data_IF_096930783858
#
_entry.id   IF_096930783858
#
_cell.length_a   1.000
_cell.length_b   1.000
_cell.length_c   1.000
_cell.angle_alpha   90.00
_cell.angle_beta   90.00
_cell.angle_gamma   90.00
#
_symmetry.space_group_name_H-M   'P 1'
#
loop_
_entity.id
_entity.type
_entity.pdbx_description
1 polymer ?
#
# COMPACT_ATOMS: atom_id res chain seq x y z
N UNK A 1 -34.67 -11.62 -23.30
CA UNK A 1 -33.86 -12.72 -22.63
C UNK A 1 -33.22 -14.20 -23.31
N UNK A 2 -34.17 -14.51 -24.44
CA UNK A 2 -33.39 -16.06 -25.02
C UNK A 2 -32.65 -15.91 -26.60
N UNK A 3 -32.74 -14.58 -26.78
CA UNK A 3 -31.41 -13.94 -27.95
C UNK A 3 -30.14 -14.16 -26.99
N UNK A 4 -29.92 -13.50 -25.99
CA UNK A 4 -28.62 -13.16 -25.44
C UNK A 4 -27.86 -14.38 -25.32
N UNK A 5 -29.20 -15.44 -24.39
CA UNK A 5 -28.51 -16.87 -23.85
C UNK A 5 -28.02 -17.36 -25.35
N UNK A 6 -28.56 -17.85 -26.36
CA UNK A 6 -28.82 -18.33 -27.36
C UNK A 6 -27.37 -17.74 -28.20
N UNK A 7 -26.33 -16.59 -28.06
CA UNK A 7 -25.60 -16.14 -28.63
C UNK A 7 -24.20 -16.22 -27.73
N UNK A 8 -24.86 -16.29 -26.69
CA UNK A 8 -23.67 -16.90 -25.12
C UNK A 8 -23.54 -18.11 -25.66
N UNK A 9 -24.75 -19.29 -25.65
CA UNK A 9 -24.16 -20.62 -26.05
C UNK A 9 -23.71 -20.97 -27.11
N UNK A 10 -23.58 -20.11 -28.14
CA UNK A 10 -22.50 -20.29 -29.32
C UNK A 10 -21.04 -19.64 -28.91
N UNK A 11 -21.19 -18.48 -28.43
CA UNK A 11 -19.46 -18.07 -27.98
C UNK A 11 -18.88 -19.74 -27.02
N UNK A 12 -19.36 -19.81 -26.34
CA UNK A 12 -19.15 -20.63 -25.22
C UNK A 12 -19.35 -22.22 -25.84
N UNK A 13 -19.92 -22.49 -27.20
CA UNK A 13 -19.95 -23.95 -28.08
C UNK A 13 -18.60 -23.91 -28.65
N UNK A 14 -18.32 -22.55 -28.90
CA UNK A 14 -16.60 -22.78 -30.16
C UNK A 14 -16.05 -22.93 -29.53
N UNK A 15 -15.17 -23.83 -29.99
CA UNK A 15 -13.36 -24.31 -29.69
C UNK A 15 -12.38 -23.40 -29.51
N UNK A 16 -12.89 -22.30 -29.84
CA UNK A 16 -11.92 -20.82 -29.98
C UNK A 16 -12.09 -20.45 -28.82
N UNK A 17 -13.36 -20.15 -28.44
CA UNK A 17 -13.38 -19.84 -26.80
C UNK A 17 -13.02 -19.89 -25.34
N UNK A 18 -12.99 -21.32 -25.27
CA UNK A 18 -12.19 -22.23 -24.42
C UNK A 18 -10.51 -22.34 -24.11
N UNK A 19 -9.96 -22.35 -25.71
CA UNK A 19 -8.76 -22.18 -25.95
C UNK A 19 -8.10 -20.55 -25.77
N UNK A 20 -8.93 -19.47 -25.79
CA UNK A 20 -8.62 -18.00 -25.20
C UNK A 20 -8.46 -18.33 -23.78
N UNK A 21 -9.75 -18.76 -23.59
CA UNK A 21 -9.93 -18.26 -21.93
C UNK A 21 -8.70 -19.15 -21.11
N UNK A 22 -8.36 -20.26 -21.76
CA UNK A 22 -6.85 -21.06 -20.87
C UNK A 22 -5.67 -20.34 -21.05
N UNK A 23 -5.46 -19.75 -22.69
CA UNK A 23 -4.40 -18.70 -22.30
C UNK A 23 -4.48 -17.47 -21.91
N UNK A 24 -5.34 -16.86 -21.55
CA UNK A 24 -5.58 -15.37 -20.49
C UNK A 24 -5.22 -16.43 -19.18
N UNK A 25 -6.33 -17.49 -18.41
CA UNK A 25 -5.91 -17.82 -17.46
C UNK A 25 -4.67 -17.95 -17.32
N UNK A 26 -3.51 -18.51 -18.33
CA UNK A 26 -2.04 -19.17 -17.57
C UNK A 26 -2.04 -17.70 -17.87
N UNK A 27 -1.83 -17.06 -18.49
CA UNK A 27 -0.69 -15.95 -18.85
C UNK A 27 -1.10 -14.78 -17.15
N UNK A 28 -2.49 -14.61 -16.92
CA UNK A 28 -2.76 -14.60 -15.43
C UNK A 28 -2.25 -15.21 -14.33
N UNK A 29 -2.43 -16.09 -14.52
CA UNK A 29 -1.42 -17.29 -13.50
C UNK A 29 0.32 -16.96 -13.73
N UNK A 30 0.93 -16.46 -14.56
CA UNK A 30 2.35 -16.19 -14.96
C UNK A 30 2.48 -14.89 -14.47
N UNK A 31 1.78 -13.85 -14.88
CA UNK A 31 1.70 -12.50 -14.33
C UNK A 31 1.49 -12.49 -13.13
N UNK A 32 0.83 -13.54 -12.11
CA UNK A 32 0.74 -13.08 -10.47
C UNK A 32 1.69 -14.21 -9.70
N UNK A 33 2.57 -15.15 -10.84
CA UNK A 33 3.55 -15.64 -10.38
C UNK A 33 4.89 -14.80 -10.56
N UNK A 34 4.60 -13.83 -11.51
CA UNK A 34 5.90 -13.05 -11.71
C UNK A 34 6.02 -12.05 -10.24
N UNK A 35 4.83 -11.73 -10.31
CA UNK A 35 4.45 -10.26 -9.29
C UNK A 35 4.59 -11.22 -8.02
N UNK A 36 4.57 -12.56 -7.25
CA UNK A 36 4.55 -12.67 -5.82
C UNK A 36 6.12 -12.94 -5.63
N UNK A 37 6.95 -13.26 -6.69
CA UNK A 37 8.77 -13.74 -6.83
C UNK A 37 8.61 -12.37 -6.06
N UNK A 38 10.10 -13.61 -4.91
CA UNK A 38 10.84 -12.39 -4.44
C UNK A 38 11.93 -11.56 -5.06
N UNK A 39 11.61 -10.51 -5.37
CA UNK A 39 12.62 -9.24 -6.27
C UNK A 39 13.99 -9.36 -5.06
N UNK A 40 15.15 -9.47 -5.79
CA UNK A 40 16.56 -8.98 -4.33
C UNK A 40 16.02 -7.76 -4.43
N UNK A 41 15.97 -7.61 -3.21
CA UNK A 41 15.80 -6.12 -2.31
C UNK A 41 14.30 -5.64 -2.00
N UNK A 42 13.29 -6.51 -1.89
CA UNK A 42 12.04 -6.48 -1.49
C UNK A 42 12.32 -7.88 -0.80
N UNK A 43 11.39 -6.88 0.96
CA UNK A 43 11.15 -7.71 1.95
C UNK A 43 9.83 -8.86 1.75
N UNK A 44 10.46 -10.21 1.84
CA UNK A 44 9.39 -11.63 1.39
C UNK A 44 8.38 -10.91 2.34
N UNK A 45 7.11 -12.10 2.04
CA UNK A 45 5.99 -12.13 2.42
C UNK A 45 6.19 -12.67 3.75
N UNK A 46 7.22 -13.51 4.07
CA UNK A 46 7.20 -14.09 5.42
C UNK A 46 7.66 -13.20 6.70
N UNK A 47 8.26 -11.98 6.00
CA UNK A 47 8.81 -10.64 6.93
C UNK A 47 7.32 -9.70 7.50
N UNK A 48 6.53 -9.67 6.51
CA UNK A 48 4.87 -8.85 6.55
C UNK A 48 4.01 -10.07 7.57
N UNK A 49 4.05 -11.13 7.03
CA UNK A 49 3.52 -12.24 8.45
C UNK A 49 4.04 -12.02 9.67
N UNK A 50 5.22 -12.13 9.59
CA UNK A 50 5.83 -12.06 11.36
C UNK A 50 5.48 -10.62 12.09
N UNK A 51 5.36 -9.35 11.18
CA UNK A 51 5.00 -8.10 11.25
C UNK A 51 3.51 -8.12 11.74
N UNK A 52 2.89 -8.56 11.13
CA UNK A 52 1.15 -8.56 11.32
C UNK A 52 1.09 -10.04 12.74
N UNK A 53 1.97 -10.88 12.95
CA UNK A 53 1.61 -11.83 14.52
C UNK A 53 2.18 -10.82 15.44
N UNK A 54 3.39 -9.83 15.16
CA UNK A 54 3.35 -8.82 16.28
C UNK A 54 1.87 -7.59 16.51
N UNK A 55 0.87 -7.58 15.76
CA UNK A 55 0.13 -6.51 15.54
C UNK A 55 -1.09 -6.78 16.05
N UNK A 56 -0.83 -8.14 16.03
CA UNK A 56 -2.11 -8.90 16.27
C UNK A 56 -2.75 -8.76 18.02
N UNK A 57 -4.21 -8.90 18.17
CA UNK A 57 -4.60 -7.91 19.20
C UNK A 57 -4.48 -6.51 19.55
N UNK A 58 -3.80 -6.04 19.35
CA UNK A 58 -3.11 -4.57 19.28
C UNK A 58 -4.32 -3.35 19.10
N UNK A 59 -4.60 -2.48 20.06
CA UNK A 59 -5.45 -1.30 19.00
C UNK A 59 -4.18 -0.34 17.85
N UNK A 60 -5.03 -0.08 17.01
CA UNK A 60 -4.64 1.16 16.59
C UNK A 60 -3.39 2.25 16.46
N UNK A 61 -3.78 2.84 17.94
CA UNK A 61 -2.40 3.37 18.60
C UNK A 61 -1.58 3.08 19.08
N UNK A 62 -1.67 1.61 19.00
CA UNK A 62 -0.32 0.53 19.82
C UNK A 62 0.44 0.10 18.41
N UNK A 63 -0.41 -0.36 17.49
CA UNK A 63 0.42 -0.60 15.89
C UNK A 63 1.03 0.51 15.72
N UNK A 64 0.19 1.99 15.84
CA UNK A 64 0.95 2.79 15.44
C UNK A 64 2.09 2.97 15.90
N UNK A 65 2.73 3.12 16.80
CA UNK A 65 3.43 3.30 17.91
C UNK A 65 4.75 2.01 17.89
N UNK A 66 4.29 0.85 17.97
CA UNK A 66 5.30 -0.23 17.38
C UNK A 66 5.71 -0.03 15.83
N UNK A 67 4.96 0.07 14.98
CA UNK A 67 5.76 0.64 13.54
C UNK A 67 6.64 2.16 13.43
N UNK A 68 6.34 2.87 14.06
CA UNK A 68 6.92 4.36 14.28
C UNK A 68 8.40 4.08 15.12
N UNK A 69 8.29 3.23 15.79
CA UNK A 69 9.39 2.89 17.07
C UNK A 69 9.98 1.96 16.31
N UNK A 70 9.91 0.97 15.60
CA UNK A 70 10.73 -0.12 14.72
C UNK A 70 11.08 1.15 13.31
N UNK A 71 10.59 1.87 12.87
CA UNK A 71 11.09 2.60 11.38
C UNK A 71 12.08 3.31 12.32
N UNK A 72 11.84 4.41 13.60
CA UNK A 72 12.77 4.69 13.62
C UNK A 72 13.96 4.35 14.50
N UNK A 73 13.97 2.74 15.07
CA UNK A 73 15.60 2.33 14.89
C UNK A 73 15.76 2.20 13.54
N UNK A 74 14.98 1.51 13.02
CA UNK A 74 15.98 1.29 11.73
C UNK A 74 16.55 2.29 10.56
N UNK A 75 15.35 3.40 11.10
CA UNK A 75 16.14 4.83 9.90
C UNK A 75 17.14 5.02 10.65
N UNK A 76 17.52 5.01 12.14
CA UNK A 76 18.61 5.47 13.01
C UNK A 76 19.81 4.15 12.32
N UNK A 77 19.73 3.39 12.42
CA UNK A 77 20.82 2.10 11.65
C UNK A 77 21.25 2.43 10.67
N UNK A 78 20.34 2.69 9.65
CA UNK A 78 20.87 2.59 8.15
C UNK A 78 21.77 4.24 7.76
N UNK A 79 21.64 5.03 8.75
CA UNK A 79 22.09 6.19 9.25
C UNK A 79 23.64 6.39 9.49
N UNK A 80 23.68 5.51 10.82
CA UNK A 80 25.08 4.96 10.99
C UNK A 80 25.63 3.97 10.40
N UNK A 81 24.86 3.61 9.53
CA UNK A 81 25.53 2.73 8.55
C UNK A 81 26.15 3.80 7.07
N UNK A 82 25.48 4.93 6.97
CA UNK A 82 25.82 5.68 5.92
C UNK A 82 27.02 6.46 6.63
N UNK A 83 26.90 6.95 8.11
CA UNK A 83 27.98 7.27 8.59
C UNK A 83 29.46 6.59 8.47
N UNK A 84 29.58 5.51 8.29
CA UNK A 84 30.69 4.53 9.02
C UNK A 84 30.80 4.46 7.11
N UNK A 85 29.78 3.99 5.98
CA UNK A 85 30.35 4.01 4.86
C UNK A 85 31.12 5.47 4.22
N UNK A 86 30.62 6.86 4.56
CA UNK A 86 31.21 7.77 4.43
C UNK A 86 32.70 8.22 5.07
N UNK A 87 32.90 7.74 6.29
CA UNK A 87 34.32 7.48 7.11
C UNK A 87 35.50 6.90 6.17
N UNK A 88 35.25 5.38 5.87
CA UNK A 88 35.93 5.06 4.95
C UNK A 88 36.12 5.37 3.65
N UNK A 89 35.48 6.99 3.28
CA UNK A 89 35.95 7.42 1.87
C UNK A 89 36.28 8.95 2.15
N UNK A 90 35.58 9.70 3.18
CA UNK A 90 35.82 11.05 3.29
C UNK A 90 36.35 11.48 4.36
N UNK A 91 37.35 12.60 4.68
CA UNK A 91 38.30 13.33 5.54
C UNK A 91 37.39 13.30 6.65
N UNK A 92 38.10 13.11 7.67
CA UNK A 92 37.50 13.01 9.43
C UNK A 92 36.40 14.53 10.07
N UNK A 93 37.07 15.49 9.18
CA UNK A 93 36.26 16.75 10.18
C UNK A 93 34.77 17.04 9.71
N UNK A 94 34.36 16.79 8.90
CA UNK A 94 32.47 17.13 8.48
C UNK A 94 32.17 15.70 9.31
N UNK A 95 32.10 14.94 9.55
CA UNK A 95 31.91 13.74 10.03
C UNK A 95 31.71 13.43 11.25
N UNK A 96 32.69 14.34 12.06
CA UNK A 96 32.95 14.14 13.63
C UNK A 96 31.52 15.55 13.87
N UNK A 97 31.62 16.69 13.23
CA UNK A 97 30.25 17.87 13.79
C UNK A 97 29.01 16.60 13.44
N UNK A 98 28.72 15.99 12.37
CA UNK A 98 27.79 14.68 11.97
C UNK A 98 27.42 14.18 13.38
N UNK A 99 28.19 13.37 14.00
CA UNK A 99 28.43 12.18 14.90
C UNK A 99 27.83 13.62 16.12
N UNK A 100 28.31 14.33 16.56
CA UNK A 100 28.22 15.13 17.19
C UNK A 100 27.08 15.81 17.64
N UNK A 101 26.33 16.21 16.16
CA UNK A 101 24.88 17.01 16.09
C UNK A 101 24.14 16.04 16.40
N UNK A 102 24.24 14.38 16.25
CA UNK A 102 23.65 13.28 16.10
C UNK A 102 23.98 11.99 17.29
N UNK A 103 24.79 12.84 18.16
CA UNK A 103 25.01 12.05 19.18
C UNK A 103 24.22 10.95 20.41
N UNK A 104 22.50 11.70 20.41
CA UNK A 104 21.57 10.95 20.84
C UNK A 104 21.39 9.31 20.23
N UNK A 105 21.61 9.59 18.61
CA UNK A 105 21.44 8.47 17.96
C UNK A 105 22.63 7.70 17.81
N UNK A 106 23.66 7.92 17.66
CA UNK A 106 24.76 7.10 18.59
C UNK A 106 24.62 6.42 19.25
N UNK A 107 24.36 7.20 20.29
CA UNK A 107 24.13 6.36 21.77
C UNK A 107 23.58 4.90 22.12
N UNK A 108 22.34 6.03 21.41
CA UNK A 108 20.94 4.63 21.41
C UNK A 108 21.44 3.26 20.46
N UNK A 109 22.04 3.35 19.44
CA UNK A 109 21.74 3.00 18.03
C UNK A 109 23.23 2.05 18.11
N UNK A 110 24.48 3.03 17.59
CA UNK A 110 25.72 2.41 17.22
C UNK A 110 26.14 0.98 17.62
N UNK A 111 26.17 0.50 19.48
CA UNK A 111 25.89 -0.76 19.73
C UNK A 111 25.68 -1.71 18.89
N UNK A 112 24.35 -1.74 18.72
CA UNK A 112 23.30 -2.64 18.18
C UNK A 112 24.11 -2.87 17.08
N UNK A 113 24.03 -1.62 16.30
CA UNK A 113 24.65 -1.50 14.70
C UNK A 113 26.31 -2.64 14.50
N UNK A 114 26.86 -2.17 15.78
CA UNK A 114 27.79 -2.97 15.65
C UNK A 114 28.03 -4.22 15.81
N UNK A 115 26.89 -4.62 16.71
CA UNK A 115 26.63 -6.30 17.59
C UNK A 115 26.23 -6.80 16.24
N UNK A 116 24.76 -6.37 15.55
CA UNK A 116 24.52 -6.89 14.50
C UNK A 116 25.44 -7.28 13.24
N UNK A 117 26.60 -6.66 12.84
CA UNK A 117 27.94 -6.89 12.13
C UNK A 117 27.20 -6.61 11.17
N UNK A 118 26.37 -5.72 10.47
CA UNK A 118 25.90 -4.88 9.39
C UNK A 118 27.18 -3.79 8.64
N UNK A 119 27.51 -4.86 7.70
CA UNK A 119 28.58 -4.70 6.75
C UNK A 119 28.20 -3.23 5.77
N UNK A 120 28.86 -2.78 5.43
CA UNK A 120 28.75 -1.39 4.85
C UNK A 120 27.94 -1.93 3.38
N UNK A 121 27.70 -3.21 3.35
CA UNK A 121 27.03 -3.62 2.20
C UNK A 121 25.46 -4.92 2.52
N UNK A 122 25.07 -4.75 3.63
CA UNK A 122 23.80 -5.98 4.22
C UNK A 122 22.76 -5.26 3.54
N UNK A 123 22.56 -6.22 2.17
CA UNK A 123 21.05 -6.62 1.67
C UNK A 123 19.79 -6.38 2.82
N UNK A 124 20.20 -7.13 3.89
CA UNK A 124 19.25 -7.72 5.17
C UNK A 124 18.84 -5.63 5.92
N UNK A 125 19.44 -5.00 5.89
CA UNK A 125 19.18 -3.74 7.09
C UNK A 125 18.51 -2.93 5.75
N UNK A 126 18.80 -2.75 4.72
CA UNK A 126 18.01 -2.15 3.60
C UNK A 126 16.48 -3.09 2.97
N UNK A 127 16.59 -4.42 3.43
CA UNK A 127 15.71 -4.85 3.14
C UNK A 127 14.62 -4.76 4.31
N UNK A 128 14.72 -4.62 5.65
CA UNK A 128 14.23 -4.21 7.07
C UNK A 128 13.68 -2.51 6.72
N UNK A 129 14.73 -1.67 6.35
CA UNK A 129 14.05 -0.33 6.35
C UNK A 129 13.26 -0.55 5.21
N UNK A 130 13.24 -1.16 4.28
CA UNK A 130 12.03 -1.00 2.97
C UNK A 130 10.59 -1.46 3.75
N UNK A 131 11.14 -2.28 4.08
CA UNK A 131 9.40 -2.59 4.91
C UNK A 131 9.48 -2.50 5.90
N UNK A 132 9.65 -1.46 7.18
CA UNK A 132 9.26 -0.88 8.13
C UNK A 132 8.81 0.61 7.41
N UNK A 133 9.54 1.37 6.45
CA UNK A 133 8.87 2.45 6.14
C UNK A 133 7.55 2.17 5.11
N UNK A 134 7.14 1.38 4.48
CA UNK A 134 6.37 0.84 3.89
C UNK A 134 5.26 0.69 4.60
N UNK A 135 5.11 0.00 5.48
CA UNK A 135 4.79 -0.70 6.64
C UNK A 135 3.84 0.51 7.58
N UNK A 136 4.62 1.69 7.97
CA UNK A 136 4.53 3.04 8.64
C UNK A 136 3.68 3.60 7.26
N UNK A 137 3.74 4.27 6.43
CA UNK A 137 3.58 4.88 5.21
C UNK A 137 2.13 4.37 5.05
N UNK A 138 1.87 2.76 4.96
CA UNK A 138 0.43 2.08 4.50
C UNK A 138 -0.14 2.46 6.08
N UNK A 139 0.42 2.31 6.95
CA UNK A 139 -0.43 2.56 8.69
C UNK A 139 -0.92 4.02 8.85
N UNK A 140 -0.05 5.24 7.96
CA UNK A 140 -0.29 6.33 7.95
C UNK A 140 -1.32 6.89 7.37
N UNK A 141 -1.59 5.92 5.99
CA UNK A 141 -2.72 6.16 5.14
C UNK A 141 -3.77 5.81 6.05
N UNK A 142 -3.58 4.86 6.67
CA UNK A 142 -5.18 3.87 7.34
C UNK A 142 -5.60 5.24 7.99
N UNK A 143 -4.58 5.20 9.09
CA UNK A 143 -4.92 6.06 10.12
C UNK A 143 -5.37 7.59 9.54
N UNK A 144 -5.07 7.97 8.76
CA UNK A 144 -5.38 9.73 8.02
C UNK A 144 -6.92 9.51 7.99
N UNK A 145 -6.95 8.08 7.39
CA UNK A 145 -8.08 8.15 6.39
C UNK A 145 -9.79 7.63 7.68
N UNK A 146 -9.06 6.97 8.79
CA UNK A 146 -9.57 6.99 10.15
C UNK A 146 -9.96 8.23 10.62
N UNK A 147 -9.03 9.05 10.72
CA UNK A 147 -8.95 10.42 11.03
C UNK A 147 -10.11 10.87 10.57
N UNK A 148 -9.73 11.38 9.30
CA UNK A 148 -11.52 11.72 8.22
C UNK A 148 -12.52 11.07 8.25
N UNK A 149 -12.85 9.78 8.42
CA UNK A 149 -13.84 9.59 9.01
C UNK A 149 -14.62 10.18 10.08
N UNK A 150 -13.86 10.14 11.35
CA UNK A 150 -14.11 10.27 12.70
C UNK A 150 -14.63 11.57 12.46
N UNK A 151 -13.79 12.78 11.60
CA UNK A 151 -14.00 14.05 11.17
C UNK A 151 -15.08 14.69 10.68
N UNK A 152 -15.50 13.53 9.76
CA UNK A 152 -16.42 13.57 8.50
C UNK A 152 -18.03 14.74 8.93
N UNK A 153 -18.34 14.40 10.08
CA UNK A 153 -19.66 15.15 10.47
C UNK A 153 -19.41 16.75 11.00
N UNK A 154 -18.03 17.12 11.43
CA UNK A 154 -17.36 18.22 11.35
C UNK A 154 -17.51 18.86 9.83
N UNK A 155 -16.66 17.68 9.26
CA UNK A 155 -16.48 18.34 7.71
C UNK A 155 -17.47 18.70 7.01
N UNK A 156 -18.93 17.56 6.95
CA UNK A 156 -20.05 17.86 6.34
C UNK A 156 -20.22 19.41 6.12
N UNK A 157 -20.00 19.99 7.84
CA UNK A 157 -20.36 21.11 7.50
C UNK A 157 -19.70 22.60 7.26
N UNK A 158 -18.53 21.88 7.35
CA UNK A 158 -17.26 22.84 6.16
C UNK A 158 -17.36 22.67 4.71
N UNK A 159 -17.94 21.60 4.53
CA UNK A 159 -17.80 21.32 2.94
C UNK A 159 -19.12 22.16 2.45
N UNK A 160 -20.16 22.71 3.47
CA UNK A 160 -20.99 23.65 2.54
C UNK A 160 -20.58 24.87 2.23
N UNK A 161 -19.50 25.19 3.18
CA UNK A 161 -18.38 26.22 2.45
C UNK A 161 -17.56 26.36 1.45
N UNK A 162 -17.18 24.96 1.01
CA UNK A 162 -16.09 24.88 0.01
C UNK A 162 -16.56 24.55 -0.71
N UNK A 163 -18.20 24.52 -1.32
CA UNK A 163 -18.20 24.65 -2.77
C UNK A 163 -18.12 25.64 -3.62
N UNK A 164 -17.97 25.62 -5.01
CA UNK A 164 -17.49 26.40 -5.57
C UNK A 164 -19.00 27.48 -6.27
N UNK A 165 -19.75 26.31 -5.45
CA UNK A 165 -21.29 27.33 -5.84
C UNK A 165 -21.91 28.11 -4.53
N UNK A 166 -20.75 28.63 -3.78
CA UNK A 166 -20.87 28.90 -2.57
C UNK A 166 -22.34 30.58 -2.73
N UNK A 167 -22.63 30.97 -3.77
CA UNK A 167 -23.48 31.50 -3.93
C UNK A 167 -24.90 31.48 -4.53
N UNK A 168 -24.52 30.13 -5.02
CA UNK A 168 -25.95 29.40 -5.71
C UNK A 168 -26.90 28.90 -4.65
N UNK A 169 -27.81 29.70 -4.23
CA UNK A 169 -28.86 29.40 -3.21
C UNK A 169 -30.08 28.01 -4.40
N UNK A 170 -29.48 27.73 -5.14
CA UNK A 170 -30.37 26.20 -5.41
C UNK A 170 -30.44 25.33 -4.64
N UNK A 171 -31.57 24.80 -4.25
CA UNK A 171 -31.74 23.24 -3.32
C UNK A 171 -30.64 22.04 -4.11
N UNK A 172 -30.06 22.60 -4.61
CA UNK A 172 -29.38 21.05 -5.56
C UNK A 172 -27.71 21.05 -5.17
N UNK A 173 -27.40 21.96 -4.56
CA UNK A 173 -25.71 22.01 -3.20
C UNK A 173 -26.39 21.17 -1.93
N UNK A 174 -27.89 21.61 -1.11
CA UNK A 174 -28.04 21.57 -0.34
C UNK A 174 -28.11 20.34 -0.24
N UNK A 175 -28.79 19.31 -1.38
CA UNK A 175 -29.19 18.08 -1.10
C UNK A 175 -28.16 17.04 -1.70
N UNK A 176 -26.76 17.47 -2.12
CA UNK A 176 -25.66 17.16 -2.35
C UNK A 176 -25.15 16.51 -1.39
N UNK A 177 -25.01 17.70 -0.56
CA UNK A 177 -24.14 18.37 0.53
C UNK A 177 -24.63 17.05 1.88
N UNK A 178 -26.14 17.08 1.92
CA UNK A 178 -27.16 15.97 2.61
C UNK A 178 -27.19 14.65 2.03
N UNK A 179 -26.60 14.44 1.19
CA UNK A 179 -26.34 13.22 0.96
C UNK A 179 -24.99 12.35 0.42
N UNK A 180 -24.34 13.23 0.34
CA UNK A 180 -22.94 13.42 1.21
C UNK A 180 -22.51 12.92 2.37
N UNK A 181 -23.19 14.07 3.22
CA UNK A 181 -22.96 13.60 4.27
C UNK A 181 -23.52 12.83 4.99
N UNK A 182 -24.97 11.79 4.42
CA UNK A 182 -25.15 10.89 4.51
C UNK A 182 -24.66 9.44 4.41
N UNK A 183 -23.80 9.45 3.19
CA UNK A 183 -22.78 8.76 2.72
C UNK A 183 -21.84 8.51 3.31
N UNK A 184 -21.45 9.14 4.00
CA UNK A 184 -19.95 9.49 5.28
C UNK A 184 -20.40 8.78 6.63
N UNK A 185 -21.52 9.48 7.09
CA UNK A 185 -22.25 8.90 8.18
C UNK A 185 -22.37 7.62 8.15
N UNK A 186 -22.65 7.17 7.31
CA UNK A 186 -22.24 5.31 7.19
C UNK A 186 -20.74 4.60 6.81
N UNK A 187 -20.02 5.44 6.28
CA UNK A 187 -18.53 4.81 6.47
C UNK A 187 -18.20 5.39 8.11
N UNK A 188 -17.89 6.17 8.77
CA UNK A 188 -17.52 6.30 9.99
C UNK A 188 -17.94 4.85 11.27
N UNK A 189 -19.36 4.14 10.90
CA UNK A 189 -19.98 3.12 11.46
C UNK A 189 -18.60 2.01 11.55
N UNK A 190 -18.12 2.06 9.95
CA UNK A 190 -16.94 0.79 9.53
C UNK A 190 -15.80 1.15 10.99
N UNK A 191 -15.46 0.33 11.10
CA UNK A 191 -14.15 -0.31 12.05
C UNK A 191 -13.26 -0.41 11.73
N UNK A 192 -12.13 0.32 10.76
CA UNK A 192 -10.80 0.61 10.12
C UNK A 192 -10.02 -0.19 11.02
N UNK A 193 -9.41 -1.49 10.53
CA UNK A 193 -8.33 -2.31 11.03
C UNK A 193 -7.19 -1.97 9.77
N UNK A 194 -5.74 -1.59 10.69
CA UNK A 194 -5.01 -1.73 9.88
C UNK A 194 -4.11 -3.22 10.02
N UNK A 195 -4.12 -4.31 9.14
CA UNK A 195 -3.18 -5.61 9.14
C UNK A 195 -2.06 -5.52 8.01
N UNK A 196 -0.88 -5.85 8.13
CA UNK A 196 0.45 -5.54 6.60
C UNK A 196 -0.11 -7.06 6.08
N UNK A 197 -0.45 -6.91 4.87
CA UNK A 197 -0.55 -7.24 3.84
C UNK A 197 0.18 -7.36 2.39
N UNK A 198 1.48 -8.26 2.51
CA UNK A 198 2.33 -7.54 1.35
C UNK A 198 1.34 -9.11 -0.17
N UNK A 199 1.68 -7.98 -0.95
CA UNK A 199 1.38 -8.51 -2.22
C UNK A 199 0.08 -9.51 -2.90
N UNK A 200 -0.88 -9.81 -2.54
CA UNK A 200 -2.04 -10.81 -2.32
C UNK A 200 -2.99 -9.45 -2.86
N UNK A 201 -2.96 -8.67 -2.68
CA UNK A 201 -4.05 -7.00 -2.63
C UNK A 201 -3.74 -6.35 -3.80
N UNK A 202 -2.12 -6.38 -4.55
CA UNK A 202 -1.43 -5.56 -5.21
C UNK A 202 -1.96 -6.48 -6.73
N UNK A 203 -1.85 -7.41 -6.22
CA UNK A 203 -1.62 -8.97 -7.32
C UNK A 203 -2.59 -8.86 -7.86
N UNK A 204 -3.92 -9.06 -6.39
CA UNK A 204 -5.35 -9.09 -7.35
C UNK A 204 -5.83 -8.16 -7.80
N UNK A 205 -5.43 -6.52 -7.54
CA UNK A 205 -5.66 -6.03 -8.10
C UNK A 205 -4.87 -5.31 -9.42
N UNK A 206 -3.74 -5.64 -9.74
CA UNK A 206 -3.35 -6.16 -10.96
C UNK A 206 -3.92 -7.40 -12.05
N UNK A 207 -4.07 -8.36 -11.70
CA UNK A 207 -5.12 -9.32 -12.41
C UNK A 207 -6.20 -8.93 -12.21
N UNK A 208 -6.99 -8.57 -11.79
CA UNK A 208 -8.60 -7.92 -11.85
C UNK A 208 -8.55 -6.77 -13.06
N UNK A 209 -7.54 -6.07 -13.39
CA UNK A 209 -7.28 -5.02 -14.07
C UNK A 209 -6.79 -5.55 -15.49
N UNK A 210 -6.05 -6.33 -15.56
CA UNK A 210 -5.99 -6.88 -16.67
C UNK A 210 -6.98 -7.83 -16.97
N UNK A 211 -7.50 -7.96 -16.31
CA UNK A 211 -9.04 -9.56 -16.96
C UNK A 211 -9.60 -8.54 -17.39
N UNK A 212 -10.14 -7.53 -16.53
CA UNK A 212 -11.54 -6.40 -17.46
C UNK A 212 -10.69 -6.19 -18.49
N UNK A 213 -9.45 -5.69 -19.02
CA UNK A 213 -8.92 -4.90 -20.19
C UNK A 213 -9.08 -6.00 -21.15
N UNK A 214 -8.58 -7.36 -20.97
CA UNK A 214 -8.64 -8.47 -21.51
C UNK A 214 -10.15 -9.06 -22.00
N UNK A 215 -10.94 -8.95 -21.07
CA UNK A 215 -12.23 -8.99 -21.09
C UNK A 215 -13.34 -8.59 -22.01
N UNK A 216 -12.71 -6.81 -22.03
CA UNK A 216 -13.18 -5.34 -22.82
C UNK A 216 -12.76 -5.98 -24.21
N UNK A 217 -11.51 -6.28 -24.97
CA UNK A 217 -10.70 -6.46 -25.47
C UNK A 217 -11.49 -7.82 -26.42
N UNK A 218 -11.60 -8.68 -25.95
CA UNK A 218 -12.21 -10.14 -26.70
C UNK A 218 -13.78 -9.93 -26.82
N UNK A 219 -14.14 -9.29 -25.82
CA UNK A 219 -16.01 -8.45 -26.06
C UNK A 219 -15.37 -7.52 -27.76
N UNK A 220 -14.61 -6.60 -27.66
CA UNK A 220 -14.55 -5.87 -28.64
C UNK A 220 -14.12 -6.62 -30.00
N UNK A 221 -13.27 -7.46 -29.99
CA UNK A 221 -13.19 -8.38 -30.93
C UNK A 221 -14.08 -9.68 -31.72
N UNK A 222 -14.84 -9.82 -30.81
CA UNK A 222 -16.10 -10.43 -30.64
C UNK A 222 -17.18 -9.89 -31.32
N UNK A 223 -17.42 -8.83 -31.34
CA UNK A 223 -18.07 -7.89 -32.27
C UNK A 223 -17.40 -7.02 -33.41
N UNK A 224 -16.02 -7.02 -33.52
CA UNK A 224 -15.71 -6.81 -35.08
C UNK A 224 -15.52 -7.44 -35.81
N UNK A 225 -15.45 -9.03 -35.60
CA UNK A 225 -14.81 -10.65 -36.55
C UNK A 225 -16.86 -10.78 -36.92
N UNK A 226 -17.44 -9.86 -36.71
CA UNK A 226 -19.44 -9.82 -37.32
C UNK A 226 -18.85 -9.08 -38.74
#
# INVERSE_FOLDING_TARGET
MSLFFAELRKVWGGRVFPVLLAILASANLLLLWMGTRPTANQPPAAAYRAVGAQLDGLTMEEKGAYLHGKYTEIESLVKIGGFYRDMAYAGSSYLQAYRDENAAMFDAYEQEYKDKSYTLFTDNLNTEYRLFNQLQNEYDTVATYTDFLDGVQTKATQLAGISIFQNDKTGYDLKNIEATAKVYAGLTATEIDYYPQKGLYTAISYAFTDLILLASMLLLALILVR
#
